data_IF_600320708878
#
_entry.id   IF_600320708878
#
_cell.length_a   1.000
_cell.length_b   1.000
_cell.length_c   1.000
_cell.angle_alpha   90.00
_cell.angle_beta   90.00
_cell.angle_gamma   90.00
#
_symmetry.space_group_name_H-M   'P 1'
#
loop_
_entity.id
_entity.type
_entity.pdbx_description
1 polymer ?
#
# COMPACT_ATOMS: atom_id res chain seq x y z
N UNK A 1 -30.47 22.44 -13.16
CA UNK A 1 -29.91 21.49 -14.21
C UNK A 1 -28.95 21.09 -12.88
N UNK A 2 -28.66 20.65 -11.98
CA UNK A 2 -27.46 20.38 -11.21
C UNK A 2 -27.06 19.15 -11.62
N UNK A 3 -25.66 18.88 -12.49
CA UNK A 3 -25.10 17.95 -13.19
C UNK A 3 -24.18 17.42 -12.15
N UNK A 4 -24.90 16.26 -11.35
CA UNK A 4 -24.17 15.33 -10.99
C UNK A 4 -23.03 14.63 -11.67
N UNK A 5 -21.66 14.92 -11.42
CA UNK A 5 -20.82 15.03 -12.08
C UNK A 5 -20.65 13.56 -11.10
N UNK A 6 -20.82 12.11 -11.67
CA UNK A 6 -20.46 11.19 -10.96
C UNK A 6 -18.87 11.10 -10.42
N UNK A 7 -18.99 10.85 -9.42
CA UNK A 7 -17.45 10.53 -8.91
C UNK A 7 -17.23 9.36 -8.85
N UNK A 8 -16.10 8.90 -9.71
CA UNK A 8 -15.27 7.82 -10.11
C UNK A 8 -13.92 7.93 -9.63
N UNK A 9 -13.45 7.90 -8.61
CA UNK A 9 -12.26 7.67 -7.93
C UNK A 9 -12.71 6.31 -7.67
N UNK A 10 -11.78 5.00 -8.06
CA UNK A 10 -12.18 3.52 -7.53
C UNK A 10 -10.70 3.43 -7.14
N UNK A 11 -11.02 2.69 -5.63
CA UNK A 11 -9.36 1.75 -4.95
C UNK A 11 -9.41 0.53 -5.41
N UNK A 12 -8.65 0.19 -5.80
CA UNK A 12 -8.61 -1.38 -5.99
C UNK A 12 -7.43 -2.09 -5.53
N UNK A 13 -7.18 -3.12 -4.85
CA UNK A 13 -6.21 -3.88 -3.95
C UNK A 13 -6.57 -5.58 -4.80
N UNK A 14 -7.23 -5.48 -5.22
CA UNK A 14 -7.72 -7.48 -5.50
C UNK A 14 -6.50 -7.54 -6.79
N UNK A 15 -5.16 -7.87 -6.43
CA UNK A 15 -4.27 -7.98 -7.48
C UNK A 15 -2.88 -8.79 -6.45
N UNK A 16 -2.51 -9.34 -7.12
CA UNK A 16 -1.18 -9.92 -6.25
C UNK A 16 -0.05 -9.05 -4.94
N UNK A 17 -0.02 -9.51 -4.35
CA UNK A 17 -0.08 -8.69 -2.97
C UNK A 17 -0.47 -7.38 -2.68
N UNK A 18 -1.31 -6.81 -3.50
CA UNK A 18 -2.33 -6.31 -2.68
C UNK A 18 -2.84 -6.11 -1.52
N UNK A 19 -2.68 -5.18 -1.29
CA UNK A 19 -3.24 -5.38 0.63
C UNK A 19 -4.10 -3.98 1.10
N UNK A 20 -5.47 -4.13 1.29
CA UNK A 20 -5.95 -2.80 1.88
C UNK A 20 -7.14 -3.02 2.92
N UNK A 21 -7.38 -2.29 4.34
CA UNK A 21 -7.52 -2.66 5.07
C UNK A 21 -9.22 -1.79 4.41
N UNK A 22 -10.74 -1.41 5.23
CA UNK A 22 -11.16 -0.80 4.81
C UNK A 22 -11.22 0.73 4.62
N UNK A 23 -11.39 1.80 3.52
CA UNK A 23 -11.31 2.39 2.96
C UNK A 23 -12.33 3.69 2.69
N UNK A 24 -12.30 4.88 3.15
CA UNK A 24 -13.21 5.72 2.73
C UNK A 24 -12.78 6.82 2.37
N UNK A 25 -13.65 7.17 1.09
CA UNK A 25 -13.64 8.22 0.67
C UNK A 25 -14.75 9.50 1.72
N UNK A 26 -13.85 10.55 2.49
CA UNK A 26 -14.19 11.65 3.39
C UNK A 26 -15.11 12.62 2.31
N UNK A 27 -14.16 12.88 1.37
CA UNK A 27 -14.64 13.87 0.49
C UNK A 27 -13.76 13.48 -0.85
N UNK A 28 -14.57 14.21 -2.22
CA UNK A 28 -14.12 14.13 -2.99
C UNK A 28 -12.69 13.84 -3.22
N UNK A 29 -11.86 14.43 -2.31
CA UNK A 29 -9.80 14.44 -2.49
C UNK A 29 -9.37 13.76 -0.96
N UNK A 30 -10.02 13.56 -0.20
CA UNK A 30 -9.63 12.77 0.91
C UNK A 30 -10.02 11.49 0.72
N UNK A 31 -9.41 10.38 0.74
CA UNK A 31 -9.41 9.37 1.39
C UNK A 31 -8.69 8.75 2.61
N UNK A 32 -9.25 7.96 3.40
CA UNK A 32 -9.31 7.51 4.63
C UNK A 32 -8.70 6.15 4.70
N UNK A 33 -7.31 5.57 4.95
CA UNK A 33 -7.41 3.89 5.02
C UNK A 33 -7.13 3.18 5.96
N UNK A 34 -8.21 2.42 6.61
CA UNK A 34 -7.74 1.73 7.80
C UNK A 34 -7.07 0.88 7.25
N UNK A 35 -5.05 0.78 8.21
CA UNK A 35 -4.01 -0.25 7.07
C UNK A 35 -4.72 -1.61 7.76
N UNK A 36 -4.95 -2.61 7.42
CA UNK A 36 -5.24 -4.17 7.49
C UNK A 36 -3.74 -4.57 8.48
N UNK A 37 -4.14 -5.07 10.24
CA UNK A 37 -3.15 -5.51 10.49
C UNK A 37 -2.96 -7.20 9.96
N UNK A 38 -1.66 -7.59 9.98
CA UNK A 38 -1.64 -8.46 9.90
C UNK A 38 -1.50 -9.79 11.66
N UNK A 39 -1.53 -10.60 11.52
CA UNK A 39 -1.68 -11.75 13.02
C UNK A 39 -0.42 -12.84 12.51
N UNK A 40 -0.50 -12.98 13.54
CA UNK A 40 1.25 -14.09 14.06
C UNK A 40 0.05 -15.31 14.04
N UNK A 41 0.89 -16.72 13.99
CA UNK A 41 -0.10 -17.89 14.29
C UNK A 41 -0.56 -18.36 15.47
N UNK A 42 -0.21 -17.53 16.63
CA UNK A 42 -1.25 -17.34 17.64
C UNK A 42 -2.68 -16.69 17.81
N UNK A 43 -2.74 -15.89 16.71
CA UNK A 43 -3.90 -14.64 16.17
C UNK A 43 -3.94 -13.27 17.07
N UNK A 44 -2.57 -13.04 17.80
CA UNK A 44 -2.53 -12.12 19.07
C UNK A 44 -1.57 -10.74 18.27
N UNK A 45 -1.18 -11.11 17.08
CA UNK A 45 -0.40 -9.95 16.44
C UNK A 45 -1.60 -8.76 15.71
N UNK A 46 -1.47 -7.77 15.79
CA UNK A 46 -2.25 -7.03 14.85
C UNK A 46 -1.27 -6.20 14.35
N UNK A 47 -0.05 -6.42 13.47
CA UNK A 47 0.61 -5.56 12.81
C UNK A 47 0.72 -4.72 12.07
N UNK A 48 -0.13 -3.50 11.61
CA UNK A 48 -0.63 -2.44 10.84
C UNK A 48 0.39 -2.08 9.67
N UNK A 49 1.09 -2.82 8.91
CA UNK A 49 2.81 -2.32 8.30
C UNK A 49 2.05 -2.23 6.70
N UNK A 50 1.60 -3.47 6.24
CA UNK A 50 1.94 -3.62 4.49
C UNK A 50 0.36 -3.14 3.95
N UNK A 51 0.38 -2.40 3.48
CA UNK A 51 -0.17 -2.03 2.18
C UNK A 51 -0.14 -1.84 1.10
N UNK A 52 -0.52 -2.52 0.21
CA UNK A 52 -0.66 -2.00 -1.46
C UNK A 52 -2.09 -1.76 -2.59
N UNK A 53 -2.33 -0.50 -2.83
CA UNK A 53 -3.52 -0.72 -3.53
C UNK A 53 -3.12 0.65 -4.41
N UNK A 54 -4.06 0.57 -5.35
CA UNK A 54 -3.98 1.17 -6.77
C UNK A 54 -5.28 2.13 -6.59
N UNK A 55 -5.06 3.38 -7.20
CA UNK A 55 -6.28 4.89 -7.23
C UNK A 55 -6.39 4.61 -9.36
N UNK A 56 -7.53 4.54 -9.54
CA UNK A 56 -7.87 4.99 -11.03
C UNK A 56 -8.64 6.54 -11.12
N UNK A 57 -8.75 6.79 -12.00
CA UNK A 57 -10.07 7.79 -12.33
C UNK A 57 -9.47 9.24 -11.52
N UNK A 58 -7.56 9.51 -10.96
CA UNK A 58 -7.46 10.65 -10.13
C UNK A 58 -6.15 11.47 -11.10
N UNK A 59 -6.24 11.48 -12.12
CA UNK A 59 -5.58 12.19 -12.99
C UNK A 59 -5.60 13.65 -12.52
N UNK A 60 -4.89 14.59 -11.99
CA UNK A 60 -4.60 16.20 -12.07
C UNK A 60 -5.49 16.58 -10.52
N UNK A 61 -5.41 15.45 -10.09
CA UNK A 61 -6.38 16.10 -8.55
C UNK A 61 -5.55 15.88 -7.56
N UNK A 62 -5.40 17.01 -6.78
CA UNK A 62 -4.85 16.73 -5.36
C UNK A 62 -5.59 15.88 -4.05
N UNK A 63 -5.24 14.97 -3.62
CA UNK A 63 -5.63 13.68 -3.05
C UNK A 63 -4.54 13.85 -1.84
N UNK A 64 -5.22 14.21 -0.70
CA UNK A 64 -4.87 13.72 0.60
C UNK A 64 -5.37 12.47 0.81
N UNK A 65 -4.63 11.35 1.71
CA UNK A 65 -4.42 9.97 2.02
C UNK A 65 -3.79 10.23 3.14
N UNK A 66 -5.27 9.51 3.92
CA UNK A 66 -4.56 9.32 5.74
C UNK A 66 -4.63 8.39 5.79
N UNK A 67 -3.51 7.35 6.18
CA UNK A 67 -3.13 6.03 6.81
C UNK A 67 -3.99 5.88 8.80
N UNK A 68 -4.85 4.77 9.12
CA UNK A 68 -5.07 5.11 10.20
C UNK A 68 -5.51 3.81 11.16
N UNK A 69 -5.88 3.61 12.13
CA UNK A 69 -5.49 2.74 12.49
C UNK A 69 -4.12 1.55 12.75
N UNK A 70 -3.45 2.21 12.36
CA UNK A 70 -1.73 1.79 12.42
C UNK A 70 -1.39 1.32 14.19
N UNK A 71 -2.09 1.35 15.13
CA UNK A 71 -1.84 0.94 16.51
C UNK A 71 -2.37 -0.56 16.56
N UNK A 72 -1.78 -1.33 17.25
CA UNK A 72 -1.85 -2.76 17.40
C UNK A 72 -0.71 -3.07 18.46
N UNK A 73 -0.69 -4.60 18.24
CA UNK A 73 0.15 -5.60 18.88
C UNK A 73 1.21 -6.43 17.87
N UNK A 74 2.68 -6.44 18.50
CA UNK A 74 3.68 -7.14 18.26
C UNK A 74 4.52 -7.63 19.33
N UNK A 75 4.47 -9.38 19.00
CA UNK A 75 5.39 -9.86 19.79
C UNK A 75 5.15 -9.77 21.43
N UNK A 76 3.62 -9.76 21.35
CA UNK A 76 2.68 -9.31 22.81
C UNK A 76 3.17 -8.09 23.58
N UNK A 77 3.64 -7.29 22.46
CA UNK A 77 3.81 -5.73 22.99
C UNK A 77 2.35 -5.17 22.60
N UNK A 78 1.34 -4.72 23.02
CA UNK A 78 0.35 -3.81 23.12
C UNK A 78 0.79 -2.09 22.50
N UNK A 79 0.61 -1.45 21.69
CA UNK A 79 0.63 -0.47 21.28
C UNK A 79 1.48 -0.10 20.49
N UNK A 80 2.02 -1.21 19.52
CA UNK A 80 3.13 -0.97 19.01
C UNK A 80 2.61 -1.36 17.41
N UNK A 81 3.80 0.06 16.93
CA UNK A 81 3.02 0.20 15.25
C UNK A 81 4.14 0.36 14.36
N UNK A 82 3.92 -0.14 12.54
CA UNK A 82 5.18 -0.38 12.43
C UNK A 82 4.78 1.35 11.52
N UNK A 83 3.87 2.23 11.05
CA UNK A 83 3.64 3.03 10.31
C UNK A 83 4.37 4.44 11.82
N UNK A 84 5.11 5.12 11.26
CA UNK A 84 5.24 6.56 12.28
C UNK A 84 5.55 7.69 11.09
N UNK A 85 5.82 8.93 11.84
CA UNK A 85 6.23 10.48 11.35
C UNK A 85 8.04 10.34 10.21
N UNK A 86 8.64 9.24 10.36
CA UNK A 86 9.84 8.48 9.56
C UNK A 86 9.05 7.56 8.12
N UNK A 87 7.71 6.98 8.34
CA UNK A 87 7.40 6.54 6.94
C UNK A 87 7.22 7.16 5.97
N UNK A 88 7.61 7.26 4.42
CA UNK A 88 7.39 7.78 3.32
C UNK A 88 6.74 6.71 2.29
N UNK A 89 5.79 6.20 2.68
CA UNK A 89 4.93 5.79 1.66
C UNK A 89 5.63 5.94 0.15
N UNK A 90 5.58 4.93 -0.98
CA UNK A 90 5.92 5.03 -2.44
C UNK A 90 4.94 4.74 -2.76
N UNK A 91 4.86 6.00 -4.50
CA UNK A 91 4.05 5.31 -5.09
C UNK A 91 4.58 5.49 -7.11
N UNK A 92 3.63 4.62 -7.77
CA UNK A 92 3.89 4.42 -9.02
C UNK A 92 2.90 4.55 -9.86
N UNK A 93 3.51 5.03 -10.87
CA UNK A 93 2.62 5.25 -12.06
C UNK A 93 2.07 3.68 -13.38
N UNK A 94 3.57 3.13 -13.29
CA UNK A 94 4.02 1.91 -13.57
C UNK A 94 3.81 0.46 -13.50
N UNK A 95 3.23 0.60 -11.76
CA UNK A 95 3.47 -0.17 -11.11
C UNK A 95 5.00 -1.36 -10.77
N UNK A 96 6.15 -0.66 -11.39
CA UNK A 96 7.52 -0.92 -11.83
C UNK A 96 8.69 -0.10 -11.21
N UNK A 97 8.51 1.66 -11.42
CA UNK A 97 9.12 2.16 -11.30
C UNK A 97 8.28 2.71 -9.44
N UNK A 98 9.18 3.24 -8.75
CA UNK A 98 8.62 3.52 -7.65
C UNK A 98 9.41 4.80 -6.92
N UNK A 99 8.50 6.07 -6.37
CA UNK A 99 8.97 7.11 -5.82
C UNK A 99 8.64 6.93 -4.27
N UNK A 100 9.50 7.81 -3.19
CA UNK A 100 8.65 7.86 -2.20
C UNK A 100 7.61 9.59 -2.20
N UNK A 101 6.75 9.41 -1.42
CA UNK A 101 6.47 10.44 -1.09
C UNK A 101 7.25 11.46 0.13
N UNK A 102 7.39 12.72 -0.58
CA UNK A 102 8.37 13.53 -0.13
C UNK A 102 7.68 13.99 1.16
N UNK A 103 6.73 14.64 1.49
CA UNK A 103 6.34 14.75 2.71
C UNK A 103 5.15 14.34 3.18
N UNK A 104 5.39 14.23 4.45
CA UNK A 104 4.12 13.39 5.28
C UNK A 104 3.80 14.15 6.68
N UNK A 105 2.91 14.04 7.17
CA UNK A 105 2.05 14.80 8.67
C UNK A 105 1.92 13.81 9.01
N UNK A 106 2.48 13.91 10.50
CA UNK A 106 2.02 12.85 11.61
C UNK A 106 1.69 13.23 12.80
N UNK A 107 0.50 12.84 13.13
CA UNK A 107 -0.58 12.93 14.20
C UNK A 107 -0.41 11.73 15.28
N UNK A 108 1.02 12.83 16.08
CA UNK A 108 0.77 11.73 17.19
C UNK A 108 0.16 11.33 18.00
N UNK A 109 -0.72 12.31 18.34
CA UNK A 109 -2.20 11.99 19.33
C UNK A 109 -3.22 10.66 18.88
N UNK A 110 -3.47 11.36 17.69
CA UNK A 110 -3.88 9.67 16.79
C UNK A 110 -3.21 8.97 16.15
N UNK A 111 -2.20 8.83 16.07
CA UNK A 111 -1.13 8.06 15.68
C UNK A 111 -1.13 7.93 14.00
N UNK A 112 -1.68 8.86 12.86
CA UNK A 112 -2.41 8.77 11.93
C UNK A 112 -0.94 9.57 10.72
N UNK A 113 -1.08 8.96 9.74
CA UNK A 113 0.05 9.26 9.04
C UNK A 113 -0.63 9.82 7.78
N UNK A 114 -0.64 11.23 7.57
CA UNK A 114 -1.17 12.18 6.04
C UNK A 114 -0.62 12.29 5.15
N UNK A 115 -0.68 12.38 3.83
CA UNK A 115 0.07 13.26 2.45
C UNK A 115 -0.81 13.14 1.92
N UNK A 116 0.17 14.16 0.86
CA UNK A 116 -0.45 14.96 0.11
C UNK A 116 -0.05 14.86 -1.56
N UNK A 117 -0.56 14.18 -2.33
CA UNK A 117 -0.41 13.68 -3.61
C UNK A 117 -0.57 14.51 -5.16
N UNK A 118 -0.49 14.99 -6.27
CA UNK A 118 -1.27 15.09 -7.26
C UNK A 118 -0.85 14.29 -8.48
N UNK A 119 -1.47 13.42 -8.65
CA UNK A 119 -1.67 12.07 -9.68
C UNK A 119 -1.44 12.91 -11.21
N UNK A 120 -0.17 12.34 -11.78
CA UNK A 120 0.01 12.86 -13.25
C UNK A 120 -0.91 11.90 -14.11
N UNK A 121 -0.58 10.57 -14.18
CA UNK A 121 -1.82 9.39 -14.67
C UNK A 121 -3.20 9.36 -13.85
N UNK A 122 -3.97 8.69 -14.53
CA UNK A 122 -4.83 8.14 -14.57
C UNK A 122 -5.14 7.55 -13.38
N UNK A 123 -4.01 6.23 -13.32
CA UNK A 123 -3.68 5.58 -13.02
C UNK A 123 -2.65 5.69 -11.90
N UNK A 124 -3.00 5.24 -10.27
CA UNK A 124 -1.64 5.37 -9.55
C UNK A 124 -1.41 4.67 -8.49
N UNK A 125 -0.45 3.77 -8.15
CA UNK A 125 -0.25 2.57 -7.15
C UNK A 125 0.28 3.21 -5.97
N UNK A 126 0.18 2.87 -4.76
CA UNK A 126 0.60 3.44 -3.54
C UNK A 126 0.75 2.13 -2.41
N UNK A 127 1.89 1.85 -1.94
CA UNK A 127 2.51 0.90 -1.11
C UNK A 127 3.36 1.25 0.26
N UNK A 128 3.38 0.97 0.95
CA UNK A 128 4.53 0.79 2.27
C UNK A 128 5.81 0.87 1.39
N UNK A 129 6.05 0.32 0.87
CA UNK A 129 7.63 0.13 0.18
C UNK A 129 7.17 -0.71 -0.76
N UNK A 130 8.18 -0.48 -2.34
CA UNK A 130 8.14 -1.27 -3.71
C UNK A 130 8.19 -2.93 -3.59
N UNK A 131 6.78 -3.26 -3.97
CA UNK A 131 6.37 -4.90 -3.50
C UNK A 131 7.56 -5.72 -4.47
N UNK A 132 7.78 -6.59 -3.92
CA UNK A 132 8.23 -7.44 -4.47
C UNK A 132 7.06 -8.68 -4.93
N UNK A 133 6.26 -8.90 -6.26
CA UNK A 133 5.36 -10.23 -6.45
C UNK A 133 5.83 -11.48 -7.10
N UNK A 134 5.32 -12.82 -7.14
CA UNK A 134 5.39 -13.61 -8.08
C UNK A 134 5.37 -13.12 -9.31
N UNK A 135 5.63 -12.21 -9.86
CA UNK A 135 5.71 -11.99 -11.43
C UNK A 135 7.34 -11.47 -11.41
N UNK A 136 7.65 -10.91 -10.25
CA UNK A 136 8.97 -10.10 -10.03
C UNK A 136 9.62 -11.82 -10.15
N UNK A 137 9.43 -12.57 -9.45
CA UNK A 137 10.17 -13.88 -8.78
C UNK A 137 10.32 -14.39 -10.10
N UNK A 138 8.86 -15.11 -10.88
CA UNK A 138 8.73 -15.50 -12.49
C UNK A 138 10.18 -14.85 -13.48
N UNK A 139 9.56 -13.58 -13.25
CA UNK A 139 11.14 -12.89 -14.14
C UNK A 139 12.26 -12.65 -13.98
N UNK A 140 12.83 -12.87 -12.56
CA UNK A 140 14.02 -13.70 -11.83
C UNK A 140 14.43 -14.49 -12.62
N UNK A 141 13.69 -15.60 -12.25
CA UNK A 141 13.60 -16.77 -12.48
C UNK A 141 14.00 -17.63 -13.99
N UNK A 142 12.95 -16.68 -14.80
CA UNK A 142 13.31 -16.69 -16.38
C UNK A 142 14.61 -16.11 -17.24
N UNK A 143 15.70 -15.23 -16.02
CA UNK A 143 16.52 -14.97 -16.19
C UNK A 143 18.02 -15.66 -16.35
N UNK A 144 17.60 -16.55 -14.68
CA UNK A 144 18.74 -17.22 -14.53
C UNK A 144 18.30 -18.80 -15.50
N UNK A 145 17.36 -19.08 -15.76
CA UNK A 145 16.63 -20.25 -16.19
C UNK A 145 17.74 -20.52 -17.48
N UNK A 146 18.83 -19.09 -18.32
CA UNK A 146 18.90 -19.30 -19.35
C UNK A 146 20.69 -19.52 -19.00
N UNK A 147 20.95 -19.82 -17.87
CA UNK A 147 22.40 -20.10 -17.28
C UNK A 147 22.29 -21.92 -16.99
N UNK A 148 23.54 -22.77 -16.99
CA UNK A 148 23.79 -23.73 -17.05
C UNK A 148 23.86 -23.81 -15.24
N UNK A 149 24.36 -23.22 -14.55
CA UNK A 149 24.36 -23.00 -13.10
C UNK A 149 22.99 -23.53 -12.16
N UNK A 150 21.67 -22.91 -12.75
CA UNK A 150 20.74 -22.76 -11.94
C UNK A 150 19.92 -24.11 -11.93
N UNK A 151 19.43 -24.23 -10.67
CA UNK A 151 18.58 -25.60 -10.78
C UNK A 151 17.23 -25.69 -9.53
N UNK A 152 16.75 -25.81 -10.03
CA UNK A 152 14.79 -25.61 -9.50
C UNK A 152 14.85 -26.89 -8.80
N UNK A 153 14.74 -26.65 -7.75
CA UNK A 153 14.32 -27.95 -6.87
C UNK A 153 12.98 -27.50 -5.55
N UNK A 154 11.83 -28.15 -5.58
CA UNK A 154 10.76 -27.81 -4.32
C UNK A 154 11.62 -28.11 -3.02
N UNK A 155 11.68 -26.98 -1.89
CA UNK A 155 11.91 -26.94 -0.98
C UNK A 155 10.72 -27.72 0.16
N UNK A 156 9.57 -27.34 -0.19
CA UNK A 156 8.16 -27.60 0.62
C UNK A 156 7.12 -26.80 0.03
N UNK A 157 6.10 -26.89 0.73
CA UNK A 157 4.90 -26.03 0.10
C UNK A 157 4.38 -25.21 1.39
N UNK A 158 3.78 -24.09 0.93
CA UNK A 158 3.02 -23.21 1.71
C UNK A 158 1.41 -22.97 1.89
#
# INVERSE_FOLDING_TARGET
>A
MLHLALFAAALIADFPGGTVGKADWVSPDHLRVHVEGQADQDSRNRQANWYYFRLDGVKGRPLTIELTDVVGEYNYKPGSHAVSKDTHPVFSYDDATWTNVETVEWDDDRKELRFQITPESDTIWIAHTPPYTLENLAALEADFYKTPYFDRAPAGWT
#
